data_IF_784680786308
#
_entry.id   IF_784680786308
#
_cell.length_a   1.000
_cell.length_b   1.000
_cell.length_c   1.000
_cell.angle_alpha   90.00
_cell.angle_beta   90.00
_cell.angle_gamma   90.00
#
_symmetry.space_group_name_H-M   'P 1'
#
loop_
_entity.id
_entity.type
_entity.pdbx_description
1 polymer ?
#
# COMPACT_ATOMS: atom_id res chain seq x y z
N UNK A 1 -38.08 17.07 -27.60
CA UNK A 1 -37.12 18.02 -28.21
C UNK A 1 -36.25 17.15 -28.84
N UNK A 2 -35.87 16.40 -30.20
CA UNK A 2 -34.80 15.56 -30.76
C UNK A 2 -33.78 15.89 -30.94
N UNK A 3 -32.81 15.79 -30.38
CA UNK A 3 -31.18 16.07 -30.26
C UNK A 3 -30.53 15.23 -31.35
N UNK A 4 -30.86 16.35 -32.44
CA UNK A 4 -30.30 16.58 -33.81
C UNK A 4 -28.60 14.75 -33.87
N UNK A 5 -28.70 14.27 -34.74
CA UNK A 5 -27.59 13.13 -34.97
C UNK A 5 -26.48 14.06 -35.70
N UNK A 6 -25.73 14.52 -34.90
CA UNK A 6 -24.50 14.63 -35.60
C UNK A 6 -23.38 13.37 -35.23
N UNK A 7 -22.83 12.61 -35.94
CA UNK A 7 -22.08 11.94 -35.85
C UNK A 7 -21.64 11.33 -34.87
N UNK A 8 -22.24 10.40 -33.73
CA UNK A 8 -22.11 9.79 -32.63
C UNK A 8 -20.73 9.63 -32.16
N UNK A 9 -20.18 10.69 -31.01
CA UNK A 9 -18.76 10.20 -30.93
C UNK A 9 -18.51 9.29 -30.48
N UNK A 10 -17.40 8.43 -29.97
CA UNK A 10 -17.77 7.10 -29.48
C UNK A 10 -17.63 6.95 -28.27
N UNK A 11 -17.55 8.01 -27.25
CA UNK A 11 -18.57 8.12 -25.74
C UNK A 11 -19.60 8.45 -25.60
N UNK A 12 -20.36 8.78 -26.82
CA UNK A 12 -21.73 8.30 -26.85
C UNK A 12 -22.49 6.77 -26.65
N UNK A 13 -21.33 6.34 -27.74
CA UNK A 13 -21.22 4.78 -27.86
C UNK A 13 -21.65 4.05 -26.07
N UNK A 14 -20.37 4.93 -25.69
CA UNK A 14 -20.30 4.39 -24.09
C UNK A 14 -20.97 4.70 -23.17
N UNK A 15 -21.63 5.78 -22.97
CA UNK A 15 -23.13 6.23 -22.55
C UNK A 15 -24.02 5.59 -23.08
N UNK A 16 -24.76 5.41 -24.06
CA UNK A 16 -26.15 4.25 -24.39
C UNK A 16 -25.75 3.40 -24.06
N UNK A 17 -24.78 2.57 -24.04
CA UNK A 17 -24.07 0.97 -23.38
C UNK A 17 -24.41 1.42 -22.09
N UNK A 18 -23.80 2.43 -21.47
CA UNK A 18 -23.69 2.24 -19.79
C UNK A 18 -24.97 2.56 -19.00
N UNK A 19 -25.87 3.33 -19.30
CA UNK A 19 -26.77 3.67 -19.13
C UNK A 19 -27.36 3.47 -17.80
N UNK A 20 -28.11 2.59 -17.91
CA UNK A 20 -28.60 1.61 -16.82
C UNK A 20 -27.82 1.57 -15.84
N UNK A 21 -26.73 1.08 -15.65
CA UNK A 21 -25.59 0.81 -14.64
C UNK A 21 -25.41 2.23 -13.79
N UNK A 22 -24.81 3.17 -15.02
CA UNK A 22 -24.65 4.77 -14.41
C UNK A 22 -25.63 4.97 -13.36
N UNK A 23 -26.95 5.11 -13.90
CA UNK A 23 -28.46 5.25 -13.15
C UNK A 23 -28.37 4.21 -11.89
N UNK A 24 -28.03 3.76 -11.88
CA UNK A 24 -28.25 2.48 -10.58
C UNK A 24 -26.72 2.72 -9.45
N UNK A 25 -25.93 3.12 -10.23
CA UNK A 25 -24.38 3.52 -9.42
C UNK A 25 -24.46 4.94 -8.61
N UNK A 26 -24.92 5.95 -9.36
CA UNK A 26 -25.20 7.19 -9.09
C UNK A 26 -26.94 7.43 -9.07
N UNK A 27 -26.44 8.77 -7.92
CA UNK A 27 -27.65 9.47 -7.66
C UNK A 27 -27.85 10.59 -8.29
N UNK A 28 -28.95 11.29 -9.01
CA UNK A 28 -28.68 12.39 -9.90
C UNK A 28 -28.43 13.94 -9.43
N UNK A 29 -27.43 14.00 -8.39
CA UNK A 29 -26.67 14.95 -8.45
C UNK A 29 -25.54 14.67 -8.81
N UNK A 30 -25.02 12.99 -8.60
CA UNK A 30 -23.82 12.58 -8.66
C UNK A 30 -23.66 12.37 -10.56
N UNK A 31 -24.83 11.74 -11.22
CA UNK A 31 -25.14 12.05 -12.39
C UNK A 31 -24.14 13.05 -13.18
N UNK A 32 -24.88 14.46 -12.75
CA UNK A 32 -24.92 15.54 -13.59
C UNK A 32 -23.21 16.29 -13.74
N UNK A 33 -22.71 15.54 -12.28
CA UNK A 33 -21.14 16.03 -12.26
C UNK A 33 -20.71 14.88 -12.90
N UNK A 34 -20.99 13.84 -12.83
CA UNK A 34 -20.11 12.64 -13.89
C UNK A 34 -20.09 13.22 -15.01
N UNK A 35 -21.00 13.34 -15.50
CA UNK A 35 -21.51 13.58 -17.25
C UNK A 35 -20.81 15.35 -17.69
N UNK A 36 -21.11 16.02 -16.75
CA UNK A 36 -20.06 17.58 -16.67
C UNK A 36 -18.31 17.17 -16.98
N UNK A 37 -18.13 16.03 -15.99
CA UNK A 37 -16.82 15.79 -15.58
C UNK A 37 -16.46 15.00 -17.44
N UNK A 38 -16.80 14.37 -18.17
CA UNK A 38 -16.42 13.93 -18.98
C UNK A 38 -16.85 14.17 -20.78
N UNK A 39 -17.60 15.56 -20.53
CA UNK A 39 -18.30 16.29 -21.84
C UNK A 39 -16.94 16.59 -22.72
N UNK A 40 -15.62 17.29 -21.95
CA UNK A 40 -14.31 17.21 -23.22
C UNK A 40 -13.99 16.03 -23.17
N UNK A 41 -14.01 14.63 -23.20
CA UNK A 41 -13.78 13.54 -24.28
C UNK A 41 -14.30 13.43 -25.09
N UNK A 42 -15.34 14.14 -25.76
CA UNK A 42 -15.43 14.00 -27.11
C UNK A 42 -14.77 14.64 -27.95
N UNK A 43 -13.74 15.28 -27.29
CA UNK A 43 -12.78 16.20 -28.18
C UNK A 43 -11.25 15.44 -28.10
N UNK A 44 -11.18 14.09 -27.71
CA UNK A 44 -9.87 13.27 -28.03
C UNK A 44 -10.03 12.65 -29.11
N UNK A 45 -8.72 12.79 -29.80
CA UNK A 45 -8.22 11.91 -31.08
C UNK A 45 -8.89 10.53 -31.34
N UNK A 46 -8.51 9.62 -30.72
CA UNK A 46 -9.06 8.50 -30.65
C UNK A 46 -10.08 7.79 -29.37
N UNK A 47 -10.63 6.51 -30.03
CA UNK A 47 -11.11 5.75 -29.19
C UNK A 47 -10.38 5.16 -27.99
N UNK A 48 -9.27 4.74 -28.23
CA UNK A 48 -8.80 4.12 -27.20
C UNK A 48 -8.62 5.37 -26.08
N UNK A 49 -7.49 6.41 -26.47
CA UNK A 49 -7.87 7.68 -25.74
C UNK A 49 -8.94 7.96 -24.56
N UNK A 50 -10.24 7.80 -25.35
CA UNK A 50 -11.67 7.84 -24.87
C UNK A 50 -11.87 6.98 -23.67
N UNK A 51 -12.01 5.60 -24.30
CA UNK A 51 -11.76 4.65 -23.22
C UNK A 51 -11.22 4.53 -22.06
N UNK A 52 -9.73 5.31 -22.11
CA UNK A 52 -8.53 4.99 -20.98
C UNK A 52 -9.14 6.20 -20.54
N UNK A 53 -9.11 7.56 -20.88
CA UNK A 53 -9.40 8.83 -19.91
C UNK A 53 -11.23 8.40 -19.10
N UNK A 54 -11.93 7.98 -19.77
CA UNK A 54 -13.12 7.25 -19.43
C UNK A 54 -13.03 6.49 -18.12
N UNK A 55 -12.53 5.27 -18.39
CA UNK A 55 -12.07 4.70 -17.29
C UNK A 55 -11.54 5.35 -15.96
N UNK A 56 -10.64 6.15 -16.11
CA UNK A 56 -9.51 6.64 -14.95
C UNK A 56 -10.55 7.59 -14.42
N UNK A 57 -11.72 8.95 -15.37
CA UNK A 57 -12.49 9.28 -14.49
C UNK A 57 -13.61 8.72 -13.89
N UNK A 58 -14.12 7.52 -14.23
CA UNK A 58 -15.17 6.97 -13.87
C UNK A 58 -14.41 6.08 -12.57
N UNK A 59 -13.17 5.44 -12.55
CA UNK A 59 -12.54 4.78 -11.49
C UNK A 59 -12.87 6.10 -10.35
N UNK A 60 -11.80 6.83 -10.28
CA UNK A 60 -11.73 8.32 -9.87
C UNK A 60 -13.08 8.90 -9.02
N UNK A 61 -13.89 8.75 -10.03
CA UNK A 61 -15.29 9.02 -8.88
C UNK A 61 -15.77 8.26 -8.62
N UNK A 62 -16.01 6.61 -8.57
CA UNK A 62 -16.37 5.95 -7.58
C UNK A 62 -15.88 6.16 -6.50
N UNK A 63 -14.18 5.61 -6.38
CA UNK A 63 -13.25 5.85 -5.70
C UNK A 63 -13.50 7.50 -4.37
N UNK A 64 -13.75 8.50 -4.62
CA UNK A 64 -14.34 9.60 -4.22
C UNK A 64 -15.18 9.53 -4.02
N UNK A 65 -16.26 8.65 -4.03
CA UNK A 65 -17.72 8.55 -3.50
C UNK A 65 -17.27 7.48 -2.04
N UNK A 66 -16.57 6.33 -2.38
CA UNK A 66 -16.02 5.79 -1.03
C UNK A 66 -15.29 6.52 -0.37
N UNK A 67 -14.80 7.25 -0.31
CA UNK A 67 -14.16 8.20 0.48
C UNK A 67 -15.09 8.97 0.78
N UNK A 68 -15.82 10.03 0.55
CA UNK A 68 -16.82 10.60 1.42
C UNK A 68 -17.86 10.13 2.92
N UNK A 69 -18.37 8.62 2.27
CA UNK A 69 -18.55 8.04 3.22
C UNK A 69 -17.72 8.10 4.79
N UNK A 70 -16.54 7.97 4.57
CA UNK A 70 -15.56 8.03 5.59
C UNK A 70 -15.63 9.78 6.37
N UNK A 71 -15.73 9.84 7.72
CA UNK A 71 -16.78 11.21 8.46
C UNK A 71 -15.48 11.87 8.75
N UNK A 72 -14.46 11.23 8.62
CA UNK A 72 -13.18 12.06 9.77
C UNK A 72 -12.23 12.73 8.79
N UNK A 73 -11.82 12.66 7.65
CA UNK A 73 -11.51 13.76 6.83
C UNK A 73 -10.82 15.10 6.97
N UNK A 74 -9.58 15.61 7.35
CA UNK A 74 -9.80 17.06 7.31
C UNK A 74 -8.93 16.95 6.10
N UNK A 75 -10.07 18.73 5.44
CA UNK A 75 -9.55 19.29 4.67
C UNK A 75 -8.55 20.28 4.48
N UNK A 76 -7.86 20.52 5.54
CA UNK A 76 -6.33 21.31 5.48
C UNK A 76 -5.30 20.53 5.15
N UNK A 77 -5.39 19.48 5.82
CA UNK A 77 -4.76 18.01 5.85
C UNK A 77 -4.41 17.26 4.01
N UNK A 78 -5.58 17.39 3.49
CA UNK A 78 -5.93 17.58 2.13
C UNK A 78 -5.69 17.79 1.28
N UNK A 79 -5.63 19.22 1.54
CA UNK A 79 -4.98 20.20 0.56
C UNK A 79 -3.47 20.41 0.49
N UNK A 80 -2.87 19.93 1.47
CA UNK A 80 -1.45 20.07 1.71
C UNK A 80 -1.06 19.08 1.55
N UNK A 81 -1.42 18.07 1.34
CA UNK A 81 -0.98 16.79 0.80
C UNK A 81 -1.38 17.01 -0.81
N UNK A 82 -2.42 17.25 -1.08
CA UNK A 82 -2.05 17.56 -2.63
C UNK A 82 -1.92 18.54 -3.67
N UNK A 83 -1.43 19.42 -2.70
CA UNK A 83 -0.55 20.50 -3.13
C UNK A 83 0.83 20.14 -4.06
N UNK A 84 0.69 20.82 -5.44
CA UNK A 84 1.97 20.68 -6.24
C UNK A 84 3.57 20.74 -5.75
N UNK A 85 3.05 21.51 -4.20
CA UNK A 85 4.68 22.54 -4.57
C UNK A 85 5.66 21.13 -3.95
N UNK A 86 5.55 20.34 -3.79
CA UNK A 86 6.65 19.48 -3.05
C UNK A 86 6.30 17.72 -3.34
N UNK A 87 7.16 17.12 -3.86
CA UNK A 87 6.99 15.41 -4.20
C UNK A 87 7.67 14.93 -2.66
N UNK A 88 7.76 15.72 -1.09
CA UNK A 88 7.86 15.38 0.03
C UNK A 88 7.25 16.32 0.93
N UNK A 89 6.37 15.52 1.70
CA UNK A 89 5.13 15.71 2.71
C UNK A 89 5.49 15.43 3.68
N UNK A 90 6.17 16.29 5.29
CA UNK A 90 6.16 15.81 6.02
C UNK A 90 4.93 16.38 7.02
N UNK A 91 4.93 15.67 8.20
CA UNK A 91 4.08 15.73 9.13
C UNK A 91 4.12 15.35 10.20
N UNK A 92 4.39 16.51 11.29
CA UNK A 92 4.66 16.19 12.76
C UNK A 92 3.16 15.43 13.11
N UNK A 93 3.32 14.98 13.81
CA UNK A 93 1.75 14.56 15.06
C UNK A 93 1.97 13.13 15.26
N UNK A 94 1.01 12.39 16.38
CA UNK A 94 0.96 11.06 16.65
C UNK A 94 0.25 10.49 15.09
N UNK A 95 0.78 9.31 15.14
CA UNK A 95 0.19 8.46 14.14
C UNK A 95 -1.26 8.29 13.82
N UNK A 96 -1.15 7.77 14.66
CA UNK A 96 -3.02 7.38 14.70
C UNK A 96 -4.10 8.05 14.64
N UNK A 97 -4.00 9.88 15.07
CA UNK A 97 -4.77 10.71 14.93
C UNK A 97 -4.04 10.82 13.13
N UNK A 98 -3.51 11.20 12.82
CA UNK A 98 -3.05 11.52 11.58
C UNK A 98 -3.25 10.84 10.47
N UNK A 99 -3.42 9.30 10.56
CA UNK A 99 -3.88 8.41 9.99
C UNK A 99 -5.44 8.38 9.50
N UNK A 100 -6.33 8.83 10.73
CA UNK A 100 -7.35 8.99 10.99
C UNK A 100 -7.96 10.35 10.46
N UNK A 101 -7.28 11.52 10.13
CA UNK A 101 -7.59 12.69 9.77
C UNK A 101 -7.25 12.16 7.80
N UNK A 102 -6.73 11.55 7.61
CA UNK A 102 -6.35 11.13 5.69
C UNK A 102 -7.61 10.40 5.04
N UNK A 103 -7.53 10.95 3.77
CA UNK A 103 -9.31 10.20 3.70
C UNK A 103 -8.66 8.67 2.89
N UNK A 104 -9.55 8.16 2.94
CA UNK A 104 -9.42 6.17 2.70
C UNK A 104 -8.98 6.57 1.42
N UNK A 105 -8.13 4.87 1.18
CA UNK A 105 -7.82 4.51 0.04
C UNK A 105 -7.23 5.75 -0.27
N UNK A 106 -6.15 6.60 0.11
CA UNK A 106 -5.81 8.03 -1.15
C UNK A 106 -3.82 7.38 -0.95
N UNK A 107 -3.25 6.69 -0.45
CA UNK A 107 -2.06 6.12 -0.46
C UNK A 107 -1.80 4.97 -1.53
N UNK A 108 -0.61 4.74 -1.94
CA UNK A 108 -0.91 4.04 -3.03
C UNK A 108 0.48 2.71 -2.78
N UNK A 109 1.51 3.07 -1.43
CA UNK A 109 1.98 2.26 -0.62
C UNK A 109 2.68 2.78 0.54
N UNK A 110 2.68 0.98 1.43
CA UNK A 110 3.22 2.21 2.46
C UNK A 110 4.57 1.25 3.34
N UNK A 111 5.75 1.63 3.65
CA UNK A 111 6.94 1.17 4.15
C UNK A 111 7.15 1.52 5.27
N UNK A 112 7.42 1.24 6.51
CA UNK A 112 7.88 1.52 7.43
C UNK A 112 8.64 0.44 8.27
N UNK A 113 9.09 0.71 9.70
CA UNK A 113 9.61 0.02 10.63
C UNK A 113 8.78 0.56 11.87
N UNK A 114 7.72 -0.28 12.85
CA UNK A 114 7.11 0.73 13.79
C UNK A 114 8.69 0.72 14.81
N UNK A 115 8.03 1.74 15.93
CA UNK A 115 8.64 1.18 17.27
C UNK A 115 8.26 0.14 17.85
N UNK A 116 9.44 -0.44 17.88
CA UNK A 116 9.63 -2.23 18.84
C UNK A 116 9.08 -1.80 20.58
N UNK A 117 8.60 -2.73 20.80
CA UNK A 117 7.59 -2.79 21.85
C UNK A 117 9.62 -2.75 23.08
N UNK A 118 9.10 -1.44 23.62
CA UNK A 118 10.48 -1.17 24.56
C UNK A 118 12.03 -1.33 24.50
N UNK A 119 11.88 -1.43 23.40
CA UNK A 119 13.34 -1.64 22.43
C UNK A 119 14.36 -0.14 22.61
N UNK A 120 13.72 1.10 22.51
CA UNK A 120 14.34 2.55 23.08
C UNK A 120 13.85 3.08 24.07
N UNK A 121 14.34 4.01 23.95
CA UNK A 121 14.62 5.13 25.48
C UNK A 121 12.84 5.41 25.23
N UNK A 122 12.34 6.07 24.01
CA UNK A 122 11.29 6.99 23.66
C UNK A 122 10.38 6.17 23.56
N UNK A 123 10.20 4.73 23.68
CA UNK A 123 8.71 4.00 23.34
C UNK A 123 8.50 3.19 24.83
N UNK A 124 7.87 3.59 25.27
CA UNK A 124 7.29 2.76 26.80
C UNK A 124 5.84 2.77 26.94
N UNK A 125 5.49 0.75 26.89
CA UNK A 125 4.28 0.97 27.30
C UNK A 125 4.44 -0.14 28.11
N UNK A 126 3.14 -0.27 29.05
CA UNK A 126 3.47 -0.83 30.14
C UNK A 126 3.25 -2.56 30.27
N UNK A 127 2.97 -3.29 29.13
CA UNK A 127 2.93 -4.23 29.50
C UNK A 127 3.12 -4.64 27.21
N UNK A 128 3.13 -5.72 26.63
CA UNK A 128 3.04 -5.95 25.16
C UNK A 128 1.66 -5.80 24.88
N UNK A 129 0.48 -6.30 25.71
CA UNK A 129 -0.52 -6.31 25.33
C UNK A 129 -1.56 -4.59 24.54
N UNK A 130 -0.76 -3.47 25.74
CA UNK A 130 -0.99 -2.61 25.29
C UNK A 130 -0.36 -1.95 23.81
N UNK A 131 0.91 -2.12 23.62
CA UNK A 131 1.66 -1.81 22.08
C UNK A 131 1.10 -2.41 21.55
N UNK A 132 0.67 -4.10 21.63
CA UNK A 132 0.17 -4.89 20.55
C UNK A 132 -1.25 -4.12 20.05
N UNK A 133 -2.28 -3.78 21.34
CA UNK A 133 -3.05 -2.90 20.74
C UNK A 133 -3.24 -1.87 20.31
N UNK A 134 -2.44 -0.96 20.55
CA UNK A 134 -1.71 0.69 19.82
C UNK A 134 -1.71 0.58 18.67
N UNK A 135 -0.64 -0.45 17.98
CA UNK A 135 -0.36 -0.85 17.40
C UNK A 135 -1.43 -1.32 15.98
N UNK A 136 -2.36 -2.33 16.53
CA UNK A 136 -3.71 -2.76 15.72
C UNK A 136 -4.46 -1.84 15.47
N UNK A 137 -5.02 -0.49 16.01
CA UNK A 137 -5.55 0.70 16.23
C UNK A 137 -4.79 1.49 14.80
N UNK A 138 -3.24 1.83 14.75
CA UNK A 138 -2.78 2.09 13.42
C UNK A 138 -3.35 1.25 12.35
N UNK A 139 -2.69 -0.12 12.20
CA UNK A 139 -2.87 -1.06 11.12
C UNK A 139 -4.37 -0.75 10.85
N UNK A 140 -5.04 -0.91 11.76
CA UNK A 140 -6.80 -0.31 11.81
C UNK A 140 -6.87 0.54 10.68
N UNK A 141 -6.37 1.76 10.58
CA UNK A 141 -6.30 3.17 10.00
C UNK A 141 -5.57 3.11 8.92
N UNK A 142 -3.95 2.34 8.45
CA UNK A 142 -3.37 2.46 7.98
C UNK A 142 -4.09 1.38 6.64
N UNK A 143 -4.74 0.47 6.98
CA UNK A 143 -5.92 -0.73 6.02
C UNK A 143 -6.84 0.64 5.44
N UNK A 144 -7.40 1.43 5.65
CA UNK A 144 -8.35 2.47 5.86
C UNK A 144 -8.25 3.52 4.59
N UNK A 145 -6.47 3.87 4.65
CA UNK A 145 -5.95 5.06 3.89
C UNK A 145 -4.90 4.36 3.18
N UNK A 146 -4.83 3.01 2.78
CA UNK A 146 -3.82 2.49 1.47
C UNK A 146 -5.20 1.94 0.53
N UNK A 147 -4.94 2.54 -0.96
CA UNK A 147 -5.50 2.09 -1.46
C UNK A 147 -5.77 0.48 -1.92
N UNK A 148 -7.00 -0.01 -2.71
CA UNK A 148 -6.97 -1.25 -2.57
C UNK A 148 -6.58 -1.95 -3.40
N UNK A 149 -6.16 -3.02 -3.41
CA UNK A 149 -4.94 -3.88 -4.24
C UNK A 149 -3.68 -3.18 -4.43
N UNK A 150 -3.26 -2.54 -3.25
CA UNK A 150 -1.68 -1.89 -2.79
C UNK A 150 -1.24 -2.79 -1.73
N UNK A 151 -0.02 -2.50 -1.70
CA UNK A 151 1.03 -3.65 -0.53
C UNK A 151 1.61 -2.55 0.45
N UNK A 152 1.92 -3.11 1.48
CA UNK A 152 2.21 -2.31 2.64
C UNK A 152 3.63 -3.36 2.83
N UNK A 153 4.47 -2.64 2.95
CA UNK A 153 5.80 -3.38 3.63
C UNK A 153 6.08 -3.02 4.42
N UNK A 154 6.39 -3.76 5.44
CA UNK A 154 6.40 -3.60 7.10
C UNK A 154 7.61 -4.46 7.87
N UNK A 155 9.04 -3.88 7.76
CA UNK A 155 10.46 -4.24 8.33
C UNK A 155 9.75 -4.48 10.33
N UNK A 156 9.94 -5.57 10.42
CA UNK A 156 10.04 -6.00 11.83
C UNK A 156 10.77 -6.93 12.49
N UNK A 157 11.80 -6.49 13.65
CA UNK A 157 12.61 -7.47 14.21
C UNK A 157 11.75 -8.09 15.40
N UNK A 158 12.53 -9.23 15.60
CA UNK A 158 11.88 -9.71 17.44
C UNK A 158 13.30 -9.08 18.02
N UNK A 159 12.24 -8.94 19.56
CA UNK A 159 13.30 -8.27 20.73
C UNK A 159 12.86 -9.58 21.40
N UNK A 160 14.18 -8.91 22.38
CA UNK A 160 14.31 -9.44 23.95
C UNK A 160 14.19 -8.60 25.11
N UNK A 161 12.96 -8.55 25.96
CA UNK A 161 12.46 -8.08 26.92
C UNK A 161 11.41 -9.37 27.79
N UNK A 162 10.70 -8.42 28.74
CA UNK A 162 9.52 -8.86 29.80
C UNK A 162 8.45 -8.47 29.25
N UNK A 163 7.19 -9.40 28.58
CA UNK A 163 6.36 -9.05 27.80
C UNK A 163 5.04 -8.30 29.16
N UNK A 164 5.80 -8.74 30.59
CA UNK A 164 4.66 -8.11 31.88
C UNK A 164 3.28 -7.82 32.00
N UNK A 165 2.76 -8.84 31.34
CA UNK A 165 1.51 -9.89 31.33
C UNK A 165 1.26 -10.50 32.73
N UNK A 166 1.82 -10.93 33.41
CA UNK A 166 1.11 -11.44 34.37
C UNK A 166 2.03 -10.98 35.50
N UNK A 167 3.07 -10.84 35.27
CA UNK A 167 4.31 -10.04 36.27
C UNK A 167 4.70 -8.84 36.06
N UNK A 168 5.16 -7.68 36.56
CA UNK A 168 6.36 -6.85 36.66
C UNK A 168 7.42 -7.55 36.79
N UNK A 169 8.18 -8.80 36.70
CA UNK A 169 9.12 -9.46 36.81
C UNK A 169 10.62 -8.36 36.05
N UNK A 170 11.65 -8.35 36.92
CA UNK A 170 12.46 -7.94 36.47
C UNK A 170 13.85 -9.21 35.58
N UNK A 171 13.22 -10.11 36.52
CA UNK A 171 14.24 -11.31 35.82
C UNK A 171 13.72 -12.18 34.77
N UNK A 172 14.93 -12.25 34.04
CA UNK A 172 14.01 -13.35 32.99
C UNK A 172 13.77 -12.95 31.61
N UNK A 173 14.20 -12.08 30.76
CA UNK A 173 14.12 -11.28 29.61
C UNK A 173 13.78 -13.04 28.41
N UNK A 174 12.64 -12.62 27.65
CA UNK A 174 12.40 -13.86 26.76
C UNK A 174 12.31 -13.12 25.57
N UNK A 175 12.81 -14.37 24.36
CA UNK A 175 12.23 -13.40 22.70
C UNK A 175 10.75 -13.33 22.47
N UNK A 176 10.43 -11.86 22.25
CA UNK A 176 9.12 -11.32 21.70
C UNK A 176 9.01 -11.47 20.32
N UNK A 177 8.24 -13.28 19.95
CA UNK A 177 8.26 -13.05 18.31
C UNK A 177 7.15 -11.68 17.48
N UNK A 178 7.84 -10.76 17.88
CA UNK A 178 6.57 -9.75 17.18
C UNK A 178 6.42 -9.84 15.70
N UNK A 179 7.38 -10.52 14.85
CA UNK A 179 7.30 -10.56 13.40
C UNK A 179 5.94 -11.31 13.09
N UNK A 180 5.67 -12.77 13.85
CA UNK A 180 4.48 -13.50 14.38
C UNK A 180 3.41 -12.70 15.13
N UNK A 181 3.29 -12.13 16.11
CA UNK A 181 2.50 -10.96 16.48
C UNK A 181 1.78 -9.90 15.21
N UNK A 182 2.49 -9.60 14.49
CA UNK A 182 1.98 -8.12 13.26
C UNK A 182 1.32 -8.87 12.44
N UNK A 183 2.13 -10.60 11.75
CA UNK A 183 1.38 -11.24 11.01
C UNK A 183 -0.12 -11.73 11.06
N UNK A 184 -0.34 -11.64 12.14
CA UNK A 184 -1.46 -12.44 12.84
C UNK A 184 -2.26 -10.75 12.85
N UNK A 185 -2.02 -9.41 13.73
CA UNK A 185 -2.84 -8.64 13.53
C UNK A 185 -3.38 -8.44 12.30
N UNK A 186 -2.51 -8.57 10.96
CA UNK A 186 -2.27 -7.51 9.62
C UNK A 186 -3.54 -8.52 9.00
N UNK A 187 -3.69 -10.07 9.18
CA UNK A 187 -4.76 -10.73 8.37
C UNK A 187 -6.21 -10.55 9.70
N UNK A 188 -5.66 -10.72 11.03
CA UNK A 188 -7.54 -9.93 11.60
C UNK A 188 -7.92 -8.63 10.89
N UNK A 189 -7.09 -7.85 10.85
CA UNK A 189 -7.17 -6.08 10.50
C UNK A 189 -7.93 -6.60 8.69
N UNK A 190 -7.61 -7.51 8.13
CA UNK A 190 -7.84 -7.74 6.68
C UNK A 190 -6.87 -7.70 5.44
N UNK A 191 -5.53 -7.44 6.02
CA UNK A 191 -4.47 -7.86 5.06
C UNK A 191 -4.59 -9.15 4.82
N UNK A 192 -4.06 -9.33 3.95
CA UNK A 192 -3.43 -10.84 3.39
C UNK A 192 -1.71 -10.52 3.48
N UNK A 193 -1.44 -11.87 3.89
CA UNK A 193 -0.05 -12.14 4.28
C UNK A 193 0.45 -12.40 2.74
N UNK A 194 1.57 -12.07 2.49
CA UNK A 194 2.13 -12.63 1.07
C UNK A 194 3.05 -13.34 1.51
N UNK A 195 4.51 -12.76 1.97
CA UNK A 195 5.78 -12.91 1.78
C UNK A 195 6.08 -12.62 3.03
N UNK A 196 7.53 -13.42 2.84
CA UNK A 196 8.64 -12.48 4.45
C UNK A 196 10.20 -12.89 3.96
N UNK A 197 10.54 -11.67 3.55
CA UNK A 197 11.95 -11.63 3.23
C UNK A 197 12.85 -11.51 4.33
N UNK A 198 14.05 -11.87 4.65
CA UNK A 198 14.75 -12.15 5.75
C UNK A 198 16.12 -11.32 5.24
N UNK A 199 15.96 -10.12 6.28
CA UNK A 199 17.03 -9.48 5.98
C UNK A 199 18.17 -10.02 7.20
N UNK A 200 19.27 -10.83 6.54
CA UNK A 200 20.06 -10.68 7.68
C UNK A 200 21.12 -9.31 7.50
N UNK A 201 21.34 -8.73 8.80
CA UNK A 201 21.47 -7.95 9.40
C UNK A 201 23.13 -7.98 9.15
N UNK A 202 23.70 -9.64 8.87
CA UNK A 202 25.06 -9.70 9.23
C UNK A 202 25.64 -10.16 10.53
N UNK A 203 26.66 -8.94 11.65
CA UNK A 203 26.73 -9.36 12.78
C UNK A 203 26.13 -8.76 13.87
N UNK A 204 25.93 -9.72 14.79
CA UNK A 204 25.16 -9.47 15.93
C UNK A 204 25.19 -8.55 16.62
N UNK A 205 24.63 -7.31 16.29
CA UNK A 205 24.58 -6.25 17.06
C UNK A 205 24.18 -5.82 18.47
N UNK A 206 23.47 -7.18 19.09
CA UNK A 206 23.30 -6.88 20.73
C UNK A 206 24.42 -7.60 21.39
N UNK A 207 24.96 -7.20 22.65
CA UNK A 207 25.55 -8.30 23.28
C UNK A 207 24.95 -8.40 24.73
N UNK A 208 23.40 -8.38 24.34
CA UNK A 208 22.29 -9.05 25.10
C UNK A 208 22.22 -9.93 25.77
N UNK A 209 22.93 -11.18 24.82
CA UNK A 209 23.03 -12.23 25.56
C UNK A 209 24.35 -13.18 25.97
N UNK A 210 25.25 -12.18 26.68
CA UNK A 210 26.99 -12.68 27.09
C UNK A 210 26.76 -13.82 27.88
N UNK A 211 26.51 -14.79 27.31
CA UNK A 211 26.48 -16.56 28.57
C UNK A 211 27.10 -16.23 29.65
N UNK A 212 27.67 -15.29 30.33
CA UNK A 212 28.35 -15.15 31.29
C UNK A 212 30.07 -15.69 30.96
N UNK A 213 30.17 -16.21 29.74
CA UNK A 213 31.07 -17.43 29.38
C UNK A 213 30.79 -18.61 29.94
N UNK A 214 29.85 -18.88 29.87
CA UNK A 214 29.67 -20.68 30.33
C UNK A 214 29.19 -21.29 29.18
N UNK A 215 30.25 -22.19 28.97
CA UNK A 215 30.58 -23.27 27.84
C UNK A 215 29.70 -24.36 28.07
N UNK A 216 28.73 -24.89 28.22
CA UNK A 216 27.88 -25.67 28.99
C UNK A 216 26.32 -25.70 28.14
N UNK A 217 25.99 -26.73 27.94
CA UNK A 217 24.44 -26.77 27.55
C UNK A 217 23.03 -26.06 28.42
N UNK A 218 22.40 -25.69 27.78
CA UNK A 218 21.54 -25.14 28.80
C UNK A 218 21.91 -23.77 28.58
N UNK A 219 23.12 -23.07 28.18
CA UNK A 219 23.54 -21.61 28.34
C UNK A 219 23.92 -20.93 27.13
N UNK A 220 23.77 -22.11 26.19
CA UNK A 220 24.07 -21.60 24.61
C UNK A 220 22.97 -21.41 24.37
N UNK A 221 22.55 -20.13 23.25
CA UNK A 221 21.58 -19.92 22.44
C UNK A 221 21.92 -19.07 21.28
N UNK A 222 21.77 -19.26 20.25
CA UNK A 222 22.03 -17.93 18.99
C UNK A 222 21.27 -17.11 19.11
N UNK A 223 22.47 -15.98 18.48
CA UNK A 223 22.06 -14.49 18.63
C UNK A 223 21.35 -13.83 17.66
N UNK A 224 20.13 -13.07 17.93
CA UNK A 224 19.04 -12.40 16.71
C UNK A 224 20.14 -11.83 15.57
N UNK A 225 20.19 -12.18 14.30
CA UNK A 225 21.14 -11.66 13.04
C UNK A 225 20.21 -10.99 12.50
N UNK A 226 18.73 -11.01 12.43
CA UNK A 226 17.87 -10.74 11.00
C UNK A 226 16.60 -10.05 11.71
N UNK A 227 16.09 -9.52 10.70
CA UNK A 227 15.19 -8.57 10.75
C UNK A 227 14.04 -9.07 9.50
N UNK A 228 12.39 -8.89 9.51
CA UNK A 228 11.69 -9.64 8.99
C UNK A 228 11.40 -8.42 7.59
N UNK A 229 11.04 -8.56 6.66
CA UNK A 229 10.59 -7.84 5.94
C UNK A 229 9.31 -8.19 5.61
N UNK A 230 8.17 -8.18 5.87
CA UNK A 230 6.65 -8.80 6.13
C UNK A 230 6.17 -7.46 4.93
N UNK A 231 5.26 -8.82 3.76
CA UNK A 231 4.96 -8.30 2.60
C UNK A 231 3.22 -8.70 2.69
N UNK A 232 2.36 -7.62 2.68
CA UNK A 232 0.89 -7.54 2.98
C UNK A 232 0.07 -6.92 2.20
N UNK A 233 -0.62 -7.56 1.50
CA UNK A 233 -1.32 -6.47 -0.11
C UNK A 233 -3.18 -6.43 1.29
N UNK A 234 -3.60 -5.38 0.66
CA UNK A 234 -4.96 -5.27 0.82
C UNK A 234 -5.88 -5.64 -0.16
N UNK A 235 -6.91 -6.76 0.24
CA UNK A 235 -7.91 -7.02 -0.90
C UNK A 235 -9.04 -6.86 -0.10
N UNK A 236 -9.42 -5.60 -0.57
CA UNK A 236 -11.18 -5.37 -0.08
C UNK A 236 -11.95 -5.90 -1.64
N UNK A 237 -12.65 -6.77 -0.88
CA UNK A 237 -13.95 -7.21 -2.13
C UNK A 237 -14.52 -6.14 -2.47
N UNK A 238 -14.58 -5.49 -3.86
CA UNK A 238 -15.09 -4.26 -4.43
C UNK A 238 -15.87 -5.23 -5.51
N UNK A 239 -17.34 -4.68 -4.95
CA UNK A 239 -18.91 -5.18 -6.16
C UNK A 239 -18.93 -4.30 -6.94
N UNK A 240 -17.99 -2.80 -6.97
CA UNK A 240 -18.22 -1.83 -7.83
C UNK A 240 -17.81 -2.78 -9.34
N UNK A 241 -18.49 -2.15 -10.45
CA UNK A 241 -18.94 -2.23 -11.64
C UNK A 241 -17.84 -2.08 -12.89
N UNK A 242 -16.82 -2.14 -13.06
CA UNK A 242 -16.15 -1.06 -13.84
C UNK A 242 -15.98 -1.39 -15.35
N UNK A 243 -16.01 -0.12 -16.49
CA UNK A 243 -15.66 0.14 -17.57
C UNK A 243 -15.19 -1.11 -18.23
N UNK A 244 -15.34 -1.88 -19.46
CA UNK A 244 -14.39 -2.67 -19.84
C UNK A 244 -13.13 -2.25 -20.19
N UNK A 245 -11.60 -2.56 -20.38
CA UNK A 245 -10.44 -1.95 -20.69
C UNK A 245 -10.77 -1.93 -22.36
N UNK A 246 -11.72 -2.44 -23.14
CA UNK A 246 -11.31 -2.56 -23.92
C UNK A 246 -12.33 -1.93 -24.87
N UNK A 247 -13.43 -1.39 -24.83
CA UNK A 247 -14.37 -0.25 -25.27
C UNK A 247 -15.20 0.07 -24.06
N UNK A 248 -14.94 0.49 -23.08
CA UNK A 248 -15.56 1.20 -22.41
C UNK A 248 -16.79 1.02 -21.28
N UNK A 249 -17.55 -0.20 -21.87
CA UNK A 249 -18.71 -0.24 -21.75
C UNK A 249 -19.03 -0.78 -19.91
N UNK A 250 -20.01 -0.32 -19.02
CA UNK A 250 -20.51 -1.38 -17.78
C UNK A 250 -21.56 -2.06 -17.61
N UNK A 251 -21.22 -2.61 -18.93
CA UNK A 251 -22.54 -3.71 -19.21
C UNK A 251 -21.37 -4.71 -19.13
N UNK A 252 -21.05 -5.18 -17.82
CA UNK A 252 -20.36 -6.30 -17.76
C UNK A 252 -21.11 -7.06 -16.77
N UNK A 253 -20.83 -8.37 -16.38
CA UNK A 253 -21.60 -9.74 -15.54
C UNK A 253 -20.09 -10.08 -14.20
N UNK A 254 -20.61 -9.65 -13.50
CA UNK A 254 -19.84 -10.36 -12.10
C UNK A 254 -19.33 -11.76 -12.61
N UNK A 255 -18.32 -12.29 -12.27
CA UNK A 255 -17.54 -13.62 -12.51
C UNK A 255 -17.45 -14.26 -10.82
N UNK A 256 -16.76 -15.11 -10.72
CA UNK A 256 -15.98 -15.71 -9.76
C UNK A 256 -15.36 -14.92 -9.05
N UNK A 257 -14.86 -15.26 -8.20
CA UNK A 257 -13.25 -14.49 -7.33
C UNK A 257 -12.32 -14.81 -7.78
N UNK A 258 -11.49 -14.69 -8.39
CA UNK A 258 -10.02 -15.24 -9.28
C UNK A 258 -9.14 -15.58 -7.73
N UNK A 259 -8.64 -14.64 -6.96
CA UNK A 259 -8.70 -14.31 -6.05
C UNK A 259 -9.26 -14.08 -4.28
N UNK A 260 -8.39 -14.12 -2.92
CA UNK A 260 -9.56 -13.10 -1.91
C UNK A 260 -9.58 -12.13 -2.24
N UNK A 261 -10.74 -11.50 -1.86
CA UNK A 261 -11.32 -10.04 -2.26
C UNK A 261 -11.17 -9.77 -3.71
N UNK A 262 -11.27 -10.04 -4.80
CA UNK A 262 -10.77 -9.93 -6.34
C UNK A 262 -11.93 -10.38 -7.17
N UNK A 263 -13.07 -9.27 -6.99
CA UNK A 263 -14.47 -9.73 -8.43
C UNK A 263 -13.27 -9.34 -9.86
N UNK A 264 -13.73 -10.38 -10.32
CA UNK A 264 -13.72 -10.38 -11.88
C UNK A 264 -14.54 -10.26 -12.63
N UNK A 265 -14.73 -9.82 -13.70
CA UNK A 265 -15.83 -9.09 -14.36
C UNK A 265 -15.58 -9.62 -16.22
N UNK A 266 -16.69 -9.94 -16.58
CA UNK A 266 -16.72 -10.21 -18.01
C UNK A 266 -17.50 -8.96 -19.01
N UNK A 267 -16.65 -8.75 -20.27
CA UNK A 267 -17.96 -7.87 -21.06
C UNK A 267 -18.90 -8.71 -21.34
N UNK A 268 -19.91 -7.97 -21.36
CA UNK A 268 -21.18 -8.50 -22.19
C UNK A 268 -21.55 -7.36 -23.48
N UNK A 269 -20.82 -5.95 -23.77
CA UNK A 269 -21.08 -5.64 -24.55
C UNK A 269 -20.71 -6.54 -26.22
N UNK A 270 -21.65 -6.89 -27.17
CA UNK A 270 -21.54 -7.22 -28.29
C UNK A 270 -20.81 -6.95 -29.01
N UNK A 271 -20.78 -5.54 -29.29
CA UNK A 271 -19.85 -4.73 -29.67
C UNK A 271 -18.54 -4.29 -29.34
N UNK A 272 -17.79 -4.71 -28.40
CA UNK A 272 -16.73 -4.64 -28.27
C UNK A 272 -15.47 -5.62 -29.10
N UNK A 273 -14.67 -4.68 -29.41
CA UNK A 273 -13.54 -4.90 -30.58
C UNK A 273 -12.50 -6.20 -30.49
N UNK A 274 -12.90 -6.98 -28.73
CA UNK A 274 -11.86 -8.40 -29.06
C UNK A 274 -13.58 -8.82 -28.12
N UNK A 275 -13.70 -10.43 -28.81
CA UNK A 275 -14.16 -11.36 -28.16
C UNK A 275 -13.48 -12.74 -28.75
N UNK A 276 -13.65 -13.65 -28.04
CA UNK A 276 -13.20 -14.95 -28.06
C UNK A 276 -13.92 -15.30 -29.18
N UNK A 277 -13.33 -16.89 -29.90
CA UNK A 277 -14.17 -17.77 -30.74
C UNK A 277 -15.52 -18.33 -30.23
N UNK A 278 -15.40 -18.28 -28.77
CA UNK A 278 -16.58 -19.16 -28.29
C UNK A 278 -17.78 -17.97 -28.11
N UNK A 279 -17.24 -16.22 -28.90
CA UNK A 279 -17.98 -15.16 -28.48
C UNK A 279 -18.20 -14.63 -27.17
N UNK A 280 -17.46 -15.34 -26.24
CA UNK A 280 -17.25 -14.77 -24.78
C UNK A 280 -16.39 -12.90 -24.80
N UNK A 281 -17.00 -12.29 -23.74
CA UNK A 281 -15.96 -11.12 -23.66
C UNK A 281 -14.87 -11.03 -22.91
N UNK A 282 -14.23 -9.93 -22.69
CA UNK A 282 -12.46 -9.91 -22.18
C UNK A 282 -12.94 -9.68 -20.69
N UNK A 283 -12.12 -10.70 -19.88
CA UNK A 283 -12.02 -10.92 -18.37
C UNK A 283 -10.99 -9.77 -17.83
N UNK A 284 -11.52 -9.39 -16.69
CA UNK A 284 -10.77 -8.01 -16.41
C UNK A 284 -11.32 -8.02 -14.28
N UNK A 285 -10.02 -7.12 -14.00
CA UNK A 285 -10.50 -6.91 -12.37
C UNK A 285 -10.09 -5.45 -12.26
N UNK A 286 -10.41 -4.73 -11.35
CA UNK A 286 -9.68 -3.24 -10.71
C UNK A 286 -7.95 -3.70 -10.94
N UNK A 287 -7.05 -4.44 -10.33
CA UNK A 287 -6.36 -5.17 -10.30
C UNK A 287 -5.52 -4.86 -11.37
N UNK A 288 -6.37 -6.03 -12.01
CA UNK A 288 -5.90 -5.96 -13.58
C UNK A 288 -5.63 -4.87 -14.13
N UNK A 289 -6.66 -3.71 -14.37
CA UNK A 289 -6.69 -2.37 -15.25
C UNK A 289 -5.84 -1.54 -14.05
N UNK A 290 -5.49 -1.63 -13.06
CA UNK A 290 -4.13 -0.46 -12.59
C UNK A 290 -3.04 -0.98 -13.39
N UNK A 291 -3.29 -2.59 -13.18
CA UNK A 291 -1.43 -2.80 -13.48
C UNK A 291 -1.28 -2.84 -15.53
N UNK A 292 -2.18 -2.93 -15.64
CA UNK A 292 -2.04 -3.24 -17.37
C UNK A 292 -1.81 -1.28 -17.78
N UNK A 293 -3.06 -0.75 -16.62
CA UNK A 293 -2.97 1.13 -17.62
C UNK A 293 -1.42 1.53 -17.11
N UNK A 294 -0.46 1.06 -16.33
CA UNK A 294 0.85 1.56 -15.84
C UNK A 294 1.97 0.82 -16.25
N UNK A 295 2.04 0.12 -17.63
CA UNK A 295 3.19 -0.52 -18.02
C UNK A 295 3.57 0.10 -19.20
N UNK A 296 4.56 0.94 -18.81
CA UNK A 296 4.99 2.07 -19.44
C UNK A 296 6.71 1.67 -19.27
N UNK A 297 7.34 2.14 -20.14
CA UNK A 297 9.02 2.46 -19.78
C UNK A 297 9.43 2.64 -18.62
N UNK A 298 8.59 3.91 -17.95
CA UNK A 298 9.37 4.29 -16.74
C UNK A 298 8.79 3.56 -15.72
N UNK A 299 8.38 2.82 -16.05
CA UNK A 299 7.80 1.69 -15.05
C UNK A 299 8.75 0.37 -14.70
N UNK A 300 9.33 -0.37 -16.07
CA UNK A 300 10.18 -1.29 -16.14
C UNK A 300 11.00 -0.76 -14.78
N UNK A 301 11.39 -2.12 -14.24
CA UNK A 301 12.14 -2.11 -13.35
C UNK A 301 13.81 -2.96 -13.41
N UNK A 302 14.67 -2.64 -13.36
CA UNK A 302 15.94 -2.94 -13.60
C UNK A 302 15.69 -4.87 -13.46
N UNK A 303 16.86 -5.03 -14.09
CA UNK A 303 17.28 -6.24 -14.24
C UNK A 303 18.69 -6.77 -12.78
N UNK A 304 19.07 -5.95 -12.60
CA UNK A 304 19.63 -6.10 -11.31
C UNK A 304 19.08 -5.70 -10.07
N UNK A 305 18.20 -4.93 -9.75
CA UNK A 305 17.43 -4.98 -8.77
C UNK A 305 16.52 -6.37 -8.73
N UNK A 306 15.98 -6.88 -9.72
CA UNK A 306 15.23 -8.31 -9.82
C UNK A 306 16.39 -9.27 -9.48
N UNK A 307 17.10 -9.63 -10.48
CA UNK A 307 18.42 -9.90 -9.00
C UNK A 307 18.82 -10.01 -7.89
N UNK A 308 18.98 -8.73 -7.67
CA UNK A 308 19.28 -8.31 -6.01
C UNK A 308 18.54 -9.28 -5.14
N UNK A 309 17.10 -8.91 -5.64
CA UNK A 309 15.78 -9.60 -4.66
C UNK A 309 15.21 -11.04 -5.31
N UNK A 310 16.24 -11.58 -5.81
CA UNK A 310 15.70 -13.04 -6.40
C UNK A 310 15.45 -13.90 -4.95
N UNK A 311 16.81 -14.08 -3.75
CA UNK A 311 16.56 -14.62 -2.76
C UNK A 311 15.46 -14.19 -1.84
N UNK A 312 15.01 -14.95 -0.91
CA UNK A 312 13.80 -14.56 0.44
C UNK A 312 15.17 -14.16 1.09
N UNK A 313 16.46 -14.16 1.66
CA UNK A 313 17.25 -14.13 2.48
C UNK A 313 18.25 -12.67 1.98
N UNK A 314 18.20 -12.34 2.30
CA UNK A 314 18.88 -10.62 1.64
C UNK A 314 19.88 -10.22 2.63
N UNK A 315 21.15 -10.05 2.05
CA UNK A 315 22.19 -9.92 3.20
C UNK A 315 22.74 -7.82 2.92
N UNK A 316 22.37 -7.34 3.56
CA UNK A 316 23.36 -5.72 3.27
C UNK A 316 23.50 -5.26 4.74
N UNK A 317 24.34 -4.17 4.77
CA UNK A 317 25.01 -3.76 6.70
C UNK A 317 24.08 -2.60 6.51
N UNK A 318 23.48 -2.57 7.89
CA UNK A 318 22.75 -1.77 8.47
C UNK A 318 22.99 -0.48 8.42
N UNK A 319 22.54 0.66 8.68
CA UNK A 319 22.84 2.31 8.54
C UNK A 319 23.56 2.39 9.55
N UNK A 320 25.00 3.04 9.54
CA UNK A 320 26.01 3.49 10.33
C UNK A 320 26.48 4.94 9.98
N UNK A 321 26.07 5.59 10.54
CA UNK A 321 26.04 6.69 10.65
C UNK A 321 27.59 7.16 11.87
N UNK A 322 28.64 7.71 11.58
CA UNK A 322 29.63 7.80 12.00
C UNK A 322 29.94 9.63 12.25
N UNK A 323 30.30 9.73 13.33
CA UNK A 323 30.65 11.53 13.50
C UNK A 323 31.77 11.70 13.25
N UNK A 324 32.78 13.05 13.04
CA UNK A 324 34.06 13.09 12.74
C UNK A 324 34.97 13.13 13.95
N UNK A 325 34.57 12.23 15.17
CA UNK A 325 35.08 11.50 15.65
C UNK A 325 35.24 9.94 15.85
N UNK A 326 34.78 9.20 14.88
CA UNK A 326 34.71 7.84 14.81
C UNK A 326 33.72 6.90 15.24
N UNK A 327 32.91 7.81 16.12
CA UNK A 327 31.94 7.33 16.71
C UNK A 327 30.18 7.23 16.22
N UNK A 328 29.43 6.12 16.33
CA UNK A 328 28.17 6.35 15.60
C UNK A 328 27.48 7.12 16.03
N UNK A 329 26.74 8.33 15.63
CA UNK A 329 26.19 9.46 16.15
C UNK A 329 24.95 8.95 16.66
N UNK A 330 24.52 7.89 15.55
CA UNK A 330 22.62 7.90 15.62
C UNK A 330 22.68 7.03 16.79
N UNK A 331 23.16 6.86 17.59
CA UNK A 331 23.55 5.58 18.79
C UNK A 331 21.94 4.88 19.06
N UNK A 332 20.71 5.67 18.87
CA UNK A 332 19.61 5.24 18.82
C UNK A 332 18.37 5.60 17.90
N UNK A 333 18.65 5.54 16.41
CA UNK A 333 17.82 5.70 15.43
C UNK A 333 18.10 4.38 14.81
N UNK A 334 16.99 3.41 14.94
CA UNK A 334 16.39 2.28 13.90
C UNK A 334 16.49 2.42 12.43
N UNK A 335 16.85 3.63 11.35
CA UNK A 335 16.74 3.41 10.16
C UNK A 335 17.00 2.24 9.79
N UNK A 336 16.35 1.52 9.30
CA UNK A 336 16.29 0.00 8.11
C UNK A 336 17.30 0.76 6.94
N UNK A 337 17.86 0.52 6.11
CA UNK A 337 18.30 0.64 5.13
C UNK A 337 17.71 1.11 3.93
N UNK A 338 18.55 1.52 2.95
CA UNK A 338 17.98 2.51 1.71
C UNK A 338 17.64 1.67 0.60
N UNK A 339 18.00 0.11 0.87
CA UNK A 339 17.26 -0.92 0.27
C UNK A 339 16.17 -1.41 0.27
N UNK A 340 15.37 -1.77 1.28
CA UNK A 340 14.34 -1.90 1.78
C UNK A 340 12.98 -1.21 1.14
N UNK A 341 13.00 0.28 1.24
CA UNK A 341 12.73 1.24 0.72
C UNK A 341 12.27 1.70 -0.75
N UNK A 342 13.67 1.03 -1.54
CA UNK A 342 14.26 0.91 -2.66
C UNK A 342 13.22 0.05 -3.06
N UNK A 343 13.82 -1.10 -2.83
CA UNK A 343 12.78 -2.58 -3.36
C UNK A 343 11.27 -1.94 -3.28
N UNK A 344 10.86 -1.89 -2.16
CA UNK A 344 9.20 -1.64 -1.84
C UNK A 344 8.82 -0.56 -3.19
N UNK A 345 9.51 0.59 -3.34
CA UNK A 345 8.89 1.46 -4.12
C UNK A 345 8.86 1.01 -5.58
N UNK A 346 10.24 -0.01 -5.87
CA UNK A 346 10.29 0.15 -7.54
C UNK A 346 9.25 -1.02 -7.90
N UNK A 347 9.22 -2.09 -6.66
CA UNK A 347 8.30 -2.97 -6.79
C UNK A 347 6.78 -3.23 -6.75
N UNK A 348 6.90 -2.78 -5.81
CA UNK A 348 4.99 -2.28 -5.63
C UNK A 348 4.21 -1.04 -5.69
N UNK A 349 4.72 -0.05 -6.51
CA UNK A 349 4.49 1.37 -6.77
C UNK A 349 4.88 1.69 -8.21
N UNK A 350 4.01 2.79 -8.76
CA UNK A 350 4.60 3.45 -9.98
C UNK A 350 5.18 4.90 -9.70
N UNK A 351 5.65 5.65 -11.09
CA UNK A 351 6.01 7.01 -11.10
C UNK A 351 4.50 7.54 -10.66
N UNK A 352 4.73 8.64 -9.48
CA UNK A 352 3.71 9.51 -9.52
C UNK A 352 2.84 8.95 -8.36
N UNK A 353 2.54 7.87 -7.81
CA UNK A 353 2.32 7.54 -6.91
C UNK A 353 3.28 7.86 -5.31
N UNK A 354 1.67 7.78 -4.44
CA UNK A 354 2.36 8.49 -3.34
C UNK A 354 2.49 7.15 -2.27
N UNK A 355 3.69 7.40 -1.40
CA UNK A 355 4.44 6.48 -0.86
C UNK A 355 4.25 7.25 0.71
N UNK A 356 3.43 6.24 1.70
CA UNK A 356 3.74 6.55 3.62
C UNK A 356 4.54 6.09 3.71
N UNK A 357 4.96 6.53 4.70
CA UNK A 357 5.94 5.86 6.19
C UNK A 357 5.61 5.95 7.18
N UNK A 358 4.68 5.59 8.38
CA UNK A 358 3.78 6.60 9.22
C UNK A 358 4.42 6.57 10.52
N UNK A 359 5.74 5.68 10.51
CA UNK A 359 7.00 5.72 11.72
C UNK A 359 8.58 6.51 10.92
N UNK A 360 8.17 7.47 10.41
CA UNK A 360 9.34 7.81 8.82
C UNK A 360 10.51 8.15 9.72
N UNK A 361 10.83 8.61 11.37
CA UNK A 361 11.85 8.60 11.92
C UNK A 361 13.58 9.33 11.12
N UNK A 362 14.25 9.10 10.54
CA UNK A 362 15.14 9.95 9.87
C UNK A 362 14.60 9.92 8.08
N UNK A 363 13.45 9.55 7.89
CA UNK A 363 12.80 10.23 6.49
C UNK A 363 13.21 8.77 5.51
N UNK A 364 14.08 8.15 5.54
CA UNK A 364 14.63 6.79 4.73
C UNK A 364 13.49 7.14 3.41
N UNK A 365 12.63 6.65 4.08
CA UNK A 365 11.46 6.33 2.79
C UNK A 365 11.29 7.28 2.05
N UNK A 366 10.91 8.53 2.43
CA UNK A 366 10.84 9.77 2.08
C UNK A 366 11.92 10.30 0.50
N UNK A 367 13.06 10.32 1.19
CA UNK A 367 14.26 10.14 0.34
C UNK A 367 14.04 9.41 -0.71
N UNK A 368 14.07 8.07 -1.01
CA UNK A 368 14.05 6.83 -1.52
C UNK A 368 13.14 7.28 -2.64
N UNK A 369 11.70 7.51 -2.11
CA UNK A 369 10.18 7.71 -2.81
C UNK A 369 10.69 9.14 -4.00
N UNK A 370 11.61 10.35 -3.46
CA UNK A 370 11.68 11.13 -4.49
C UNK A 370 12.63 10.83 -4.97
N UNK A 371 14.10 9.87 -4.93
CA UNK A 371 14.82 9.80 -5.41
C UNK A 371 14.39 9.08 -6.37
N UNK A 372 13.04 8.47 -6.49
CA UNK A 372 12.43 7.21 -7.38
C UNK A 372 11.00 8.18 -7.97
N UNK A 373 11.02 9.60 -8.31
CA UNK A 373 9.99 10.16 -8.98
C UNK A 373 8.86 9.41 -8.19
N UNK A 374 8.68 9.47 -6.77
CA UNK A 374 7.16 9.30 -5.94
C UNK A 374 6.75 10.56 -5.22
N UNK A 375 5.75 10.37 -4.72
CA UNK A 375 5.00 11.84 -3.76
C UNK A 375 5.40 11.21 -2.41
#
# INVERSE_FOLDING_TARGET
MIIDIKSKNYLDKILENSKQYLERQFNEKQLKIFYKTIENLSECDSEVEIIKQFSNIYINFVKRQLQEKYKYSDNNLKNFINSPNSNIKIIWGDVYKVLKALDSESIHLMITSPPYYNARDYSTWNNLNDYLHDMEKIIIEAYRVLDNHRVFVFNVGDVFDNDNLTTRSVWGKRRIPLGAYFIKIFEEVGFTFVDDFIWDKGEVQSERQKNSNRPYPFYQYPYNCYEHILIFHKHRLDKIKYPCPLCGSLKVNGNTQSEIGIQSWECKNYDCFVRSESNRGKRFSLKTKITQSKQTIENIIDDEAIKKWRRDIVKFSPVIKINSKGENILGHTAPFPEEIPEMAVKFFSYIGDKILDPFAGSFTTAIVAKKLNRI
#
